data_IF_902918309441
#
_entry.id   IF_902918309441
#
_cell.length_a   1.000
_cell.length_b   1.000
_cell.length_c   1.000
_cell.angle_alpha   90.00
_cell.angle_beta   90.00
_cell.angle_gamma   90.00
#
_symmetry.space_group_name_H-M   'P 1'
#
loop_
_entity.id
_entity.type
_entity.pdbx_description
1 polymer ?
#
# COMPACT_ATOMS: atom_id res chain seq x y z
N UNK A 1 -0.36 19.89 -25.12
CA UNK A 1 -1.84 20.43 -23.95
C UNK A 1 -2.72 19.49 -24.18
N UNK A 2 -3.23 19.16 -25.42
CA UNK A 2 -4.04 17.90 -25.35
C UNK A 2 -3.98 16.42 -25.25
N UNK A 3 -2.53 16.48 -24.41
CA UNK A 3 -2.03 14.90 -23.46
C UNK A 3 -2.22 15.78 -22.13
N UNK A 4 -2.69 16.26 -22.11
CA UNK A 4 -2.39 17.09 -20.19
C UNK A 4 -3.85 16.46 -19.45
N UNK A 5 -3.83 16.28 -17.99
CA UNK A 5 -5.00 15.90 -17.76
C UNK A 5 -6.35 17.05 -17.63
N UNK A 6 -5.80 18.62 -17.42
CA UNK A 6 -6.74 19.06 -17.68
C UNK A 6 -7.32 19.73 -18.76
N UNK A 7 -6.66 19.18 -20.06
CA UNK A 7 -7.24 19.52 -21.39
C UNK A 7 -8.43 18.53 -21.45
N UNK A 8 -8.19 16.91 -20.49
CA UNK A 8 -9.23 15.80 -20.52
C UNK A 8 -10.03 15.94 -19.63
N UNK A 9 -10.49 17.10 -18.86
CA UNK A 9 -11.42 17.24 -18.22
C UNK A 9 -12.12 18.28 -18.87
N UNK A 10 -11.53 19.52 -19.19
CA UNK A 10 -12.75 20.20 -20.01
C UNK A 10 -12.49 19.65 -21.32
N UNK A 11 -12.27 18.83 -21.92
CA UNK A 11 -12.81 18.51 -23.33
C UNK A 11 -14.33 17.51 -22.53
N UNK A 12 -14.44 17.00 -21.24
CA UNK A 12 -15.46 16.37 -20.78
C UNK A 12 -16.28 17.18 -20.65
N UNK A 13 -15.81 18.22 -19.84
CA UNK A 13 -17.27 19.17 -19.57
C UNK A 13 -17.86 20.10 -21.05
N UNK A 14 -16.73 20.26 -22.21
CA UNK A 14 -17.39 20.70 -23.21
C UNK A 14 -18.18 19.91 -24.15
N UNK A 15 -18.06 18.51 -24.22
CA UNK A 15 -18.29 17.53 -25.15
C UNK A 15 -19.84 17.05 -23.99
N UNK A 16 -20.04 17.47 -22.86
CA UNK A 16 -21.24 16.80 -22.16
C UNK A 16 -21.80 18.50 -22.00
N UNK A 17 -21.80 19.81 -22.12
CA UNK A 17 -22.24 20.66 -22.61
C UNK A 17 -22.81 21.22 -24.22
N UNK A 18 -22.32 20.71 -24.87
CA UNK A 18 -22.84 20.55 -26.14
C UNK A 18 -23.39 19.17 -26.71
N UNK A 19 -23.67 18.15 -26.01
CA UNK A 19 -24.71 17.15 -25.65
C UNK A 19 -24.38 16.24 -26.68
N UNK A 20 -23.06 16.08 -26.62
CA UNK A 20 -22.44 14.73 -27.94
C UNK A 20 -21.97 13.60 -26.79
N UNK A 21 -22.26 13.33 -26.07
CA UNK A 21 -22.12 12.46 -25.02
C UNK A 21 -23.39 11.63 -24.95
N UNK A 22 -23.41 10.30 -25.32
CA UNK A 22 -24.83 9.68 -25.59
C UNK A 22 -25.34 9.36 -24.07
N UNK A 23 -26.54 9.51 -24.14
CA UNK A 23 -27.39 9.33 -22.78
C UNK A 23 -27.76 8.22 -22.66
N UNK A 24 -28.39 7.09 -21.83
CA UNK A 24 -28.90 5.95 -21.33
C UNK A 24 -30.74 6.25 -21.57
N UNK A 25 -30.62 7.24 -20.70
CA UNK A 25 -32.56 7.94 -20.87
C UNK A 25 -32.60 9.31 -20.90
N UNK A 26 -33.82 9.53 -21.89
CA UNK A 26 -33.78 11.42 -21.64
C UNK A 26 -34.09 11.87 -20.09
N UNK A 27 -33.60 12.88 -20.02
CA UNK A 27 -33.72 13.98 -18.65
C UNK A 27 -33.11 13.67 -17.22
N UNK A 28 -32.26 12.47 -17.56
CA UNK A 28 -31.50 12.06 -16.36
C UNK A 28 -29.90 12.09 -16.39
N UNK A 29 -29.42 12.68 -15.80
CA UNK A 29 -27.94 13.22 -15.67
C UNK A 29 -26.98 11.72 -15.67
N UNK A 30 -26.20 11.90 -16.52
CA UNK A 30 -25.06 10.53 -16.57
C UNK A 30 -24.53 10.81 -15.70
N UNK A 31 -23.99 9.68 -14.66
CA UNK A 31 -23.19 9.18 -13.87
C UNK A 31 -21.55 9.76 -13.97
N UNK A 32 -21.41 10.13 -13.12
CA UNK A 32 -19.67 10.77 -13.63
C UNK A 32 -18.25 9.95 -14.24
N UNK A 33 -18.03 8.92 -13.64
CA UNK A 33 -17.57 7.51 -14.43
C UNK A 33 -18.00 7.25 -15.76
N UNK A 34 -19.23 6.91 -16.18
CA UNK A 34 -19.83 6.96 -17.24
C UNK A 34 -19.42 7.96 -18.51
N UNK A 35 -19.33 9.16 -17.67
CA UNK A 35 -19.21 10.24 -18.83
C UNK A 35 -17.72 10.21 -18.96
N UNK A 36 -17.21 10.01 -17.59
CA UNK A 36 -15.29 9.82 -18.03
C UNK A 36 -15.45 9.14 -19.46
N UNK A 37 -15.71 7.65 -19.11
CA UNK A 37 -14.64 6.91 -19.95
C UNK A 37 -15.45 7.08 -21.06
N UNK A 38 -16.79 7.59 -21.52
CA UNK A 38 -17.52 7.72 -22.89
C UNK A 38 -16.61 9.30 -23.48
N UNK A 39 -16.28 10.20 -22.73
CA UNK A 39 -15.25 11.37 -23.29
C UNK A 39 -13.90 11.09 -23.86
N UNK A 40 -13.45 9.76 -23.07
CA UNK A 40 -12.26 9.47 -23.32
C UNK A 40 -11.99 8.99 -24.20
N UNK A 41 -13.17 7.84 -24.59
CA UNK A 41 -13.26 7.03 -26.07
C UNK A 41 -13.60 8.47 -27.05
N UNK A 42 -14.28 9.58 -26.61
CA UNK A 42 -14.89 10.56 -28.13
C UNK A 42 -13.16 11.29 -28.22
N UNK A 43 -12.52 11.86 -27.28
CA UNK A 43 -11.44 12.23 -27.21
C UNK A 43 -10.27 12.10 -28.25
N UNK A 44 -10.09 10.30 -28.06
CA UNK A 44 -9.03 9.59 -28.69
C UNK A 44 -9.89 9.63 -30.02
N UNK A 45 -10.50 9.08 -30.95
CA UNK A 45 -11.19 9.57 -32.03
C UNK A 45 -11.16 11.08 -32.75
N UNK A 46 -11.70 12.46 -32.01
CA UNK A 46 -11.60 13.47 -31.98
C UNK A 46 -10.03 14.04 -31.92
N UNK A 47 -9.32 13.27 -31.81
CA UNK A 47 -7.63 13.95 -31.67
C UNK A 47 -7.59 13.38 -33.27
N UNK A 48 -8.06 12.74 -33.55
CA UNK A 48 -7.27 12.56 -34.98
C UNK A 48 -7.82 13.49 -35.90
N UNK A 49 -9.07 14.20 -35.83
CA UNK A 49 -9.14 14.78 -36.51
C UNK A 49 -9.16 16.95 -35.72
N UNK A 50 -8.04 17.64 -36.77
CA UNK A 50 -7.79 18.70 -35.98
C UNK A 50 -8.50 19.94 -35.48
N UNK A 51 -9.50 19.56 -36.62
CA UNK A 51 -10.99 20.60 -36.75
C UNK A 51 -11.94 19.77 -36.34
N UNK A 52 -12.11 19.35 -35.16
CA UNK A 52 -13.30 18.96 -34.37
C UNK A 52 -13.77 19.66 -33.41
N UNK A 53 -14.87 20.67 -33.47
CA UNK A 53 -15.56 21.63 -33.27
C UNK A 53 -15.16 22.23 -31.11
N UNK A 54 -15.25 20.73 -30.55
CA UNK A 54 -14.97 20.61 -29.14
C UNK A 54 -13.77 20.59 -28.81
N UNK A 55 -12.78 20.25 -29.89
CA UNK A 55 -11.38 19.90 -29.40
C UNK A 55 -11.09 21.61 -29.66
N UNK A 56 -11.44 22.28 -30.85
CA UNK A 56 -11.17 24.14 -31.19
C UNK A 56 -11.96 24.72 -29.28
N UNK A 57 -12.73 24.27 -29.07
CA UNK A 57 -13.29 25.14 -28.25
C UNK A 57 -12.83 24.54 -26.53
N UNK A 58 -12.11 23.52 -26.54
CA UNK A 58 -11.52 22.92 -25.22
C UNK A 58 -10.11 23.77 -25.38
N UNK A 59 -9.15 24.25 -26.43
CA UNK A 59 -8.13 24.81 -26.94
C UNK A 59 -8.62 26.12 -26.38
N UNK A 60 -9.38 26.61 -26.97
CA UNK A 60 -9.80 27.96 -26.18
C UNK A 60 -10.10 28.38 -25.72
N UNK A 61 -10.75 27.49 -24.64
CA UNK A 61 -11.27 27.77 -23.16
C UNK A 61 -9.62 27.59 -22.18
N UNK A 62 -9.04 26.52 -22.48
CA UNK A 62 -7.35 26.54 -21.72
C UNK A 62 -6.94 27.61 -21.76
N UNK A 63 -6.87 27.72 -23.28
CA UNK A 63 -5.57 29.14 -23.34
C UNK A 63 -6.08 30.31 -22.96
N UNK A 64 -7.52 30.87 -23.07
CA UNK A 64 -7.61 31.81 -22.80
C UNK A 64 -8.83 32.27 -21.72
N UNK A 65 -9.26 31.58 -20.95
CA UNK A 65 -10.32 31.12 -19.78
C UNK A 65 -9.26 30.25 -18.33
N UNK A 66 -8.68 29.40 -18.43
CA UNK A 66 -7.68 29.26 -17.71
C UNK A 66 -6.45 29.22 -17.26
N UNK A 67 -5.84 29.76 -18.41
CA UNK A 67 -4.27 29.99 -18.69
C UNK A 67 -4.25 31.44 -18.60
N UNK A 68 -3.96 32.22 -17.93
CA UNK A 68 -2.88 33.67 -18.06
C UNK A 68 -2.09 34.22 -19.09
N UNK A 69 -2.06 33.61 -20.02
CA UNK A 69 -0.80 33.88 -20.90
C UNK A 69 -0.26 35.31 -21.03
N UNK A 70 -0.86 36.44 -21.06
CA UNK A 70 -0.49 37.63 -20.85
C UNK A 70 0.44 37.56 -19.74
N UNK A 71 -0.28 37.58 -18.20
CA UNK A 71 0.11 37.15 -17.39
C UNK A 71 1.81 36.73 -17.10
N UNK A 72 1.80 35.28 -18.12
CA UNK A 72 3.13 34.84 -17.99
C UNK A 72 3.99 35.15 -19.02
N UNK A 73 3.59 36.24 -20.11
CA UNK A 73 4.67 36.71 -21.11
C UNK A 73 5.16 38.01 -20.33
N UNK A 74 4.47 38.87 -19.32
CA UNK A 74 4.86 39.71 -18.87
C UNK A 74 5.90 39.16 -17.87
N UNK A 75 5.76 38.19 -16.83
CA UNK A 75 6.44 37.66 -15.92
C UNK A 75 7.76 36.97 -16.75
N UNK A 76 7.80 36.43 -18.03
CA UNK A 76 9.34 35.96 -18.22
C UNK A 76 9.86 37.18 -19.10
N UNK A 77 9.28 38.32 -19.50
CA UNK A 77 10.16 39.36 -19.93
C UNK A 77 10.43 40.39 -19.06
N UNK A 78 9.88 40.31 -17.42
CA UNK A 78 10.13 40.97 -16.81
C UNK A 78 11.73 40.39 -15.71
N UNK A 79 11.66 38.87 -16.15
CA UNK A 79 12.91 37.90 -15.88
C UNK A 79 13.99 38.13 -16.76
N UNK A 80 13.77 38.43 -17.82
CA UNK A 80 14.24 38.67 -18.86
C UNK A 80 15.12 40.13 -18.88
N UNK A 81 14.53 41.17 -18.62
CA UNK A 81 14.92 42.45 -18.27
C UNK A 81 15.35 42.87 -17.04
N UNK A 82 15.53 41.83 -16.28
CA UNK A 82 16.64 41.36 -14.72
C UNK A 82 15.56 42.20 -13.58
N UNK A 83 14.38 42.84 -13.78
CA UNK A 83 12.61 43.27 -13.17
C UNK A 83 13.10 42.50 -12.01
N UNK A 84 12.44 41.27 -12.74
CA UNK A 84 12.21 40.03 -11.18
C UNK A 84 13.58 39.42 -10.98
N UNK A 85 14.18 39.01 -10.48
CA UNK A 85 15.43 38.35 -9.43
C UNK A 85 15.41 36.68 -9.65
N UNK A 86 15.81 36.04 -9.94
CA UNK A 86 15.44 34.79 -9.97
C UNK A 86 17.46 34.06 -9.66
N UNK A 87 17.01 32.97 -7.99
CA UNK A 87 18.44 32.30 -7.28
C UNK A 87 17.68 31.37 -7.65
N UNK A 88 18.97 30.47 -7.70
CA UNK A 88 19.19 28.75 -7.27
C UNK A 88 19.71 28.75 -5.94
N UNK A 89 19.16 27.79 -4.93
CA UNK A 89 19.46 27.82 -3.65
C UNK A 89 19.12 26.13 -3.44
N UNK A 90 20.54 25.37 -3.24
CA UNK A 90 20.45 23.78 -2.59
C UNK A 90 20.16 23.64 -1.42
N UNK A 91 19.38 22.92 -0.70
CA UNK A 91 18.58 22.38 0.67
C UNK A 91 18.84 21.41 1.06
N UNK A 92 19.50 20.76 1.78
CA UNK A 92 19.35 19.80 2.31
C UNK A 92 18.13 19.19 3.06
N UNK A 93 17.27 19.68 2.97
CA UNK A 93 15.73 19.71 3.46
C UNK A 93 14.43 20.70 2.88
N UNK A 94 13.79 20.16 2.00
CA UNK A 94 12.63 21.33 1.56
C UNK A 94 12.29 22.74 2.77
N UNK A 95 11.79 24.03 1.93
CA UNK A 95 11.99 24.94 2.92
C UNK A 95 10.65 25.22 3.09
N UNK A 96 9.66 25.51 4.03
CA UNK A 96 8.36 25.88 4.57
C UNK A 96 7.44 26.02 3.29
N UNK A 97 7.97 26.91 1.92
CA UNK A 97 7.33 27.00 1.29
C UNK A 97 7.65 26.28 0.33
N UNK A 98 8.19 25.31 0.28
CA UNK A 98 8.29 24.15 -0.84
C UNK A 98 7.33 23.33 -0.19
N UNK A 99 8.18 23.02 1.08
CA UNK A 99 7.02 21.41 2.00
C UNK A 99 5.22 22.06 1.36
N UNK A 100 4.70 23.44 1.13
CA UNK A 100 3.45 23.33 1.50
C UNK A 100 2.82 23.27 0.39
N UNK A 101 3.83 23.17 -1.32
CA UNK A 101 3.45 23.10 -2.61
C UNK A 101 3.27 21.41 -2.53
N UNK A 102 4.54 20.64 -2.08
CA UNK A 102 4.56 19.19 -2.01
C UNK A 102 3.39 18.90 -1.63
N UNK A 103 2.56 19.42 -0.66
CA UNK A 103 1.15 19.26 0.24
C UNK A 103 0.51 19.17 -0.58
N UNK A 104 0.23 20.48 -1.62
CA UNK A 104 -0.84 20.41 -2.95
C UNK A 104 -0.82 20.12 -3.68
N UNK A 105 0.15 19.25 -4.20
CA UNK A 105 0.55 18.57 -4.94
C UNK A 105 0.13 17.00 -4.51
N UNK A 106 0.74 16.58 -3.32
CA UNK A 106 -0.42 15.41 -2.90
C UNK A 106 -1.90 14.71 -2.29
N UNK A 107 -1.96 16.10 -2.12
CA UNK A 107 -3.62 16.43 -1.83
C UNK A 107 -4.30 16.35 -3.25
N UNK A 108 -3.81 16.76 -4.21
CA UNK A 108 -4.16 16.84 -5.49
C UNK A 108 -4.28 15.48 -5.84
N UNK A 109 -3.27 14.49 -5.46
CA UNK A 109 -3.68 13.20 -5.87
C UNK A 109 -3.98 12.20 -5.27
N UNK A 110 -4.15 12.94 -4.20
CA UNK A 110 -4.69 12.00 -3.22
C UNK A 110 -6.06 12.01 -2.96
N UNK A 111 -7.21 12.50 -3.56
CA UNK A 111 -8.33 12.89 -4.44
C UNK A 111 -8.40 12.93 -5.59
N UNK A 112 -7.53 12.68 -6.59
CA UNK A 112 -7.50 11.74 -7.68
C UNK A 112 -7.24 10.74 -7.99
N UNK A 113 -7.83 9.91 -7.25
CA UNK A 113 -7.89 8.19 -7.66
C UNK A 113 -8.76 7.32 -6.47
N UNK A 114 -9.66 6.36 -7.18
CA UNK A 114 -9.75 5.08 -7.13
C UNK A 114 -9.29 4.32 -7.47
N UNK A 115 -7.88 4.51 -6.96
CA UNK A 115 -6.75 3.08 -6.84
C UNK A 115 -6.89 2.42 -5.78
N UNK A 116 -6.82 0.96 -5.65
CA UNK A 116 -6.98 -0.09 -4.45
C UNK A 116 -6.28 0.54 -3.41
N UNK A 117 -6.36 -0.23 -1.73
CA UNK A 117 -5.59 0.79 -1.17
C UNK A 117 -4.38 0.34 -0.75
N UNK A 118 -3.88 -0.86 -1.21
CA UNK A 118 -2.82 -1.59 -1.87
C UNK A 118 -1.84 -0.29 -2.43
N UNK A 119 -2.19 0.60 -3.52
CA UNK A 119 -1.84 1.38 -4.09
C UNK A 119 -1.14 2.42 -3.36
N UNK A 120 -2.42 3.04 -3.20
CA UNK A 120 -2.62 4.00 -2.10
C UNK A 120 -1.20 4.13 -1.01
N UNK A 121 -1.41 2.80 -0.52
CA UNK A 121 -0.33 2.57 0.59
C UNK A 121 1.28 2.51 -0.12
N UNK A 122 1.50 2.16 -1.23
CA UNK A 122 2.64 1.86 -1.51
C UNK A 122 3.11 3.69 -2.29
N UNK A 123 2.23 4.62 -2.39
CA UNK A 123 2.48 5.58 -2.47
C UNK A 123 2.66 6.44 -1.74
N UNK A 124 1.78 6.23 -0.31
CA UNK A 124 2.35 6.56 0.80
C UNK A 124 3.78 6.29 1.37
N UNK A 125 4.55 5.63 1.13
CA UNK A 125 5.41 5.25 1.09
C UNK A 125 6.72 6.06 -0.01
N UNK A 126 6.68 6.10 -0.47
CA UNK A 126 7.20 6.99 -1.78
C UNK A 126 7.62 7.91 -1.66
N UNK A 127 6.56 9.10 -0.80
CA UNK A 127 7.10 10.64 -0.16
C UNK A 127 8.25 10.59 0.98
N UNK A 128 8.55 11.73 1.12
CA UNK A 128 9.62 11.98 1.93
C UNK A 128 9.05 12.62 3.12
N UNK A 129 9.52 11.50 4.41
CA UNK A 129 8.57 11.57 5.45
C UNK A 129 9.49 12.66 6.52
N UNK A 130 10.29 13.62 6.45
CA UNK A 130 10.87 14.72 6.76
C UNK A 130 9.84 15.40 6.82
N UNK A 131 9.37 15.72 5.56
CA UNK A 131 8.04 16.59 5.87
C UNK A 131 6.63 16.55 6.38
N UNK A 132 6.03 15.10 6.78
CA UNK A 132 5.25 14.75 6.96
C UNK A 132 4.92 15.07 8.72
N UNK A 133 6.38 14.88 9.09
CA UNK A 133 6.73 14.64 10.37
C UNK A 133 6.44 16.18 10.90
N UNK A 134 6.46 17.11 10.06
CA UNK A 134 6.48 18.41 10.72
C UNK A 134 5.16 19.39 10.24
N UNK A 135 3.76 18.44 9.97
CA UNK A 135 2.70 19.21 9.77
C UNK A 135 1.11 18.01 10.68
N UNK A 136 1.75 16.17 10.65
CA UNK A 136 0.66 15.94 11.16
C UNK A 136 0.83 15.01 12.38
N UNK A 137 2.08 15.81 13.04
CA UNK A 137 2.66 14.90 14.34
C UNK A 137 3.22 13.59 13.78
N UNK A 138 3.57 12.27 14.30
CA UNK A 138 4.45 11.16 13.94
C UNK A 138 3.23 10.62 13.54
N UNK A 139 3.61 10.15 12.24
CA UNK A 139 2.56 9.55 11.55
C UNK A 139 3.09 7.98 11.82
N UNK A 140 1.75 6.88 12.05
CA UNK A 140 1.48 6.12 12.55
C UNK A 140 2.00 5.05 11.72
N UNK A 141 3.70 5.00 11.22
CA UNK A 141 4.60 3.75 10.56
C UNK A 141 3.87 2.24 10.98
N UNK A 142 3.59 2.38 11.37
CA UNK A 142 2.91 1.00 12.39
C UNK A 142 2.29 0.30 11.41
N UNK A 143 0.92 0.94 10.76
CA UNK A 143 0.09 0.61 10.18
C UNK A 143 0.10 0.42 8.43
N UNK A 144 1.09 1.27 7.96
CA UNK A 144 2.53 0.55 6.73
C UNK A 144 3.22 0.08 6.33
N UNK A 145 3.92 -0.49 7.05
CA UNK A 145 4.56 -1.66 7.45
C UNK A 145 4.57 -2.88 7.38
N UNK A 146 4.50 -4.24 6.81
CA UNK A 146 4.50 -5.19 6.81
C UNK A 146 5.55 -5.58 8.44
N UNK A 147 4.77 -6.99 9.12
CA UNK A 147 5.33 -7.21 10.39
C UNK A 147 6.58 -8.42 9.56
N UNK A 148 6.36 -8.95 8.47
CA UNK A 148 7.11 -10.11 8.01
C UNK A 148 8.63 -9.41 7.45
N UNK A 149 8.40 -8.41 6.74
CA UNK A 149 9.54 -7.43 6.30
C UNK A 149 9.90 -7.07 7.63
N UNK A 150 9.29 -6.92 8.51
CA UNK A 150 10.91 -6.02 9.45
C UNK A 150 10.92 -7.51 10.35
N UNK A 151 10.63 -8.71 10.57
CA UNK A 151 11.54 -9.87 11.07
C UNK A 151 12.52 -10.24 9.94
N UNK A 152 12.46 -10.12 8.82
CA UNK A 152 12.77 -10.89 7.93
C UNK A 152 14.15 -9.78 7.81
N UNK A 153 14.11 -8.44 7.62
CA UNK A 153 14.87 -7.42 7.01
C UNK A 153 15.84 -7.84 8.68
N UNK A 154 15.28 -7.82 10.13
CA UNK A 154 16.67 -7.95 11.06
C UNK A 154 17.28 -9.79 11.40
N UNK A 155 16.27 -10.45 10.51
CA UNK A 155 17.59 -11.53 10.34
C UNK A 155 19.00 -11.40 9.82
N UNK A 156 18.39 -10.65 8.15
CA UNK A 156 19.33 -10.41 7.43
C UNK A 156 20.18 -8.89 7.98
N UNK A 157 20.02 -8.18 9.02
CA UNK A 157 20.84 -7.33 9.88
C UNK A 157 21.42 -8.44 10.73
N UNK A 158 20.96 -8.87 11.01
CA UNK A 158 21.66 -10.04 12.75
C UNK A 158 22.92 -10.81 12.06
N UNK A 159 22.42 -11.15 10.52
CA UNK A 159 23.10 -12.45 9.64
C UNK A 159 22.97 -13.23 9.88
N UNK A 160 21.63 -14.05 10.31
CA UNK A 160 21.33 -15.18 10.66
C UNK A 160 20.72 -16.39 9.69
N UNK A 161 20.28 -15.46 8.24
CA UNK A 161 20.46 -16.25 7.08
C UNK A 161 22.08 -16.94 6.27
N UNK A 162 23.11 -16.12 7.22
CA UNK A 162 24.56 -16.71 6.89
C UNK A 162 25.22 -17.81 7.70
N UNK A 163 25.46 -19.02 7.09
CA UNK A 163 26.06 -20.45 8.23
C UNK A 163 27.71 -20.10 8.02
N UNK A 164 28.14 -19.83 9.03
CA UNK A 164 29.26 -19.54 9.72
C UNK A 164 30.55 -20.96 9.33
N UNK A 165 31.50 -20.93 8.65
CA UNK A 165 32.19 -21.75 8.21
C UNK A 165 33.69 -21.89 8.29
N UNK A 166 34.03 -21.05 9.50
CA UNK A 166 35.36 -20.58 9.88
C UNK A 166 35.69 -19.72 11.18
N UNK A 167 36.46 -19.63 11.63
CA UNK A 167 37.20 -18.78 12.31
C UNK A 167 36.93 -17.16 11.87
N UNK A 168 37.54 -17.08 10.76
CA UNK A 168 37.26 -15.74 9.72
C UNK A 168 35.40 -15.38 9.69
N UNK A 169 34.80 -16.11 9.49
CA UNK A 169 33.28 -15.88 9.54
C UNK A 169 33.01 -14.96 10.79
N UNK A 170 33.71 -15.71 12.02
CA UNK A 170 32.91 -15.79 13.30
C UNK A 170 33.59 -14.01 13.98
N UNK A 171 34.98 -13.96 13.31
CA UNK A 171 35.62 -12.70 13.78
C UNK A 171 34.71 -11.52 13.32
N UNK A 172 34.44 -11.76 11.49
CA UNK A 172 33.52 -10.86 10.60
C UNK A 172 32.56 -10.18 11.12
N UNK A 173 31.69 -11.41 12.06
CA UNK A 173 30.31 -11.52 12.40
C UNK A 173 29.96 -9.95 13.52
N UNK A 174 31.46 -10.66 14.60
CA UNK A 174 31.76 -9.34 15.29
C UNK A 174 32.31 -8.44 15.54
N UNK A 175 32.87 -7.67 14.02
CA UNK A 175 33.23 -7.20 14.02
C UNK A 175 32.36 -6.16 13.42
N UNK A 176 30.80 -6.65 12.32
CA UNK A 176 30.05 -6.18 11.85
C UNK A 176 28.71 -5.96 12.88
N UNK A 177 28.56 -7.08 13.74
CA UNK A 177 27.55 -7.26 14.90
C UNK A 177 27.28 -5.99 15.90
N UNK A 178 29.11 -6.01 16.54
CA UNK A 178 29.62 -6.11 18.00
C UNK A 178 29.40 -7.17 18.58
N UNK A 179 29.16 -6.95 19.94
CA UNK A 179 29.34 -8.11 21.12
C UNK A 179 28.55 -8.88 20.67
N UNK A 180 28.31 -10.58 21.09
CA UNK A 180 27.42 -11.10 21.21
C UNK A 180 27.58 -12.16 22.46
N UNK A 181 26.77 -12.89 23.23
CA UNK A 181 27.37 -13.83 23.98
C UNK A 181 27.22 -15.04 23.26
N UNK A 182 28.23 -16.52 24.27
CA UNK A 182 28.39 -17.75 24.06
C UNK A 182 26.88 -18.06 23.65
N UNK A 183 26.17 -17.89 24.07
CA UNK A 183 24.44 -18.43 24.04
C UNK A 183 23.93 -17.58 22.54
N UNK A 184 24.25 -16.48 22.51
CA UNK A 184 23.92 -16.27 21.06
C UNK A 184 24.71 -16.22 19.96
N UNK A 185 26.19 -16.68 20.00
CA UNK A 185 26.85 -17.36 19.03
C UNK A 185 25.98 -18.67 18.52
N UNK A 186 25.88 -19.68 19.83
CA UNK A 186 24.53 -20.60 19.28
C UNK A 186 23.95 -20.94 18.58
N UNK A 187 22.72 -19.46 18.51
CA UNK A 187 21.75 -19.26 17.60
C UNK A 187 22.51 -19.60 16.10
N UNK A 188 23.38 -19.04 15.99
CA UNK A 188 24.03 -19.31 14.31
C UNK A 188 24.43 -20.49 13.67
N UNK A 189 23.87 -20.99 12.50
CA UNK A 189 24.24 -22.15 12.07
C UNK A 189 25.81 -22.34 11.81
N UNK A 190 26.34 -23.22 12.01
CA UNK A 190 27.81 -23.01 11.69
C UNK A 190 28.21 -24.44 11.20
N UNK A 191 28.69 -24.84 10.43
CA UNK A 191 29.19 -25.75 9.53
C UNK A 191 30.47 -26.83 10.17
N UNK A 192 30.86 -26.57 11.69
CA UNK A 192 32.30 -26.82 11.77
C UNK A 192 32.03 -26.38 13.78
N UNK A 193 32.54 -26.81 14.72
CA UNK A 193 32.68 -26.98 15.90
C UNK A 193 33.22 -25.26 16.19
N UNK A 194 31.85 -24.51 16.31
CA UNK A 194 32.42 -23.00 16.50
C UNK A 194 32.70 -22.83 17.85
N UNK A 195 32.28 -24.02 19.19
CA UNK A 195 33.44 -23.53 20.25
C UNK A 195 34.89 -23.69 20.47
N UNK A 196 35.27 -24.66 19.69
CA UNK A 196 37.02 -24.73 18.97
C UNK A 196 37.14 -23.68 18.11
N UNK A 197 36.43 -22.66 17.06
CA UNK A 197 36.70 -21.29 16.83
C UNK A 197 36.60 -20.56 17.72
N UNK A 198 36.02 -20.17 18.66
CA UNK A 198 35.49 -19.11 19.68
C UNK A 198 36.71 -19.26 20.25
N UNK A 199 37.80 -20.42 20.69
CA UNK A 199 38.64 -20.86 21.79
C UNK A 199 40.11 -20.32 21.21
N UNK A 200 39.96 -20.83 19.98
CA UNK A 200 41.32 -20.92 18.97
C UNK A 200 41.20 -18.95 18.91
N UNK A 201 40.31 -17.94 18.61
CA UNK A 201 40.14 -17.22 17.92
C UNK A 201 40.72 -16.09 19.50
N UNK A 202 39.90 -16.63 20.71
CA UNK A 202 40.11 -15.92 22.28
C UNK A 202 41.82 -16.30 22.67
N UNK A 203 42.34 -17.58 21.69
CA UNK A 203 43.75 -18.20 22.36
C UNK A 203 44.96 -17.35 21.38
N UNK A 204 44.59 -16.62 20.09
CA UNK A 204 44.92 -15.94 19.03
C UNK A 204 45.12 -14.39 19.37
N UNK A 205 44.06 -14.05 20.44
CA UNK A 205 43.40 -12.75 20.97
C UNK A 205 43.05 -11.83 20.11
N UNK A 206 41.94 -12.23 19.13
CA UNK A 206 41.39 -11.61 18.05
C UNK A 206 40.09 -11.41 18.66
N UNK A 207 39.65 -12.34 19.25
CA UNK A 207 38.66 -11.61 19.63
C UNK A 207 39.05 -11.41 21.99
N UNK A 208 37.72 -11.01 22.26
CA UNK A 208 38.33 -10.39 23.66
C UNK A 208 36.91 -10.73 24.40
N UNK A 209 36.80 -11.36 25.88
CA UNK A 209 36.04 -11.56 26.77
C UNK A 209 35.79 -10.17 27.70
N UNK A 210 34.73 -9.63 27.33
CA UNK A 210 34.25 -8.38 28.15
C UNK A 210 32.94 -8.65 29.06
N UNK A 211 32.79 -7.85 29.75
CA UNK A 211 31.55 -7.53 31.00
C UNK A 211 30.82 -6.43 30.46
N UNK A 212 29.54 -6.29 30.00
CA UNK A 212 28.40 -5.88 29.68
C UNK A 212 27.36 -6.12 29.88
N UNK A 213 26.82 -5.25 31.01
CA UNK A 213 25.60 -5.31 31.96
C UNK A 213 25.71 -6.30 32.39
N UNK A 214 26.64 -6.75 33.08
CA UNK A 214 26.48 -7.99 34.02
C UNK A 214 27.05 -9.08 33.29
N UNK A 215 26.88 -9.30 32.00
CA UNK A 215 26.61 -10.56 30.98
C UNK A 215 28.19 -10.81 30.70
N UNK A 216 29.00 -11.95 30.44
CA UNK A 216 29.76 -12.35 29.72
C UNK A 216 29.99 -11.91 28.24
N UNK A 217 30.47 -11.23 27.48
CA UNK A 217 30.47 -11.38 26.10
C UNK A 217 31.50 -11.46 25.43
N UNK A 218 31.30 -11.80 23.96
CA UNK A 218 32.54 -11.99 23.12
C UNK A 218 32.90 -10.82 22.16
N UNK A 219 33.58 -9.95 21.80
CA UNK A 219 33.92 -8.95 21.01
C UNK A 219 35.46 -9.17 20.15
N UNK A 220 35.47 -8.32 19.07
CA UNK A 220 36.54 -8.20 18.02
C UNK A 220 37.45 -7.32 19.38
N UNK A 221 38.81 -7.91 18.66
CA UNK A 221 39.73 -7.05 19.81
C UNK A 221 40.10 -5.46 18.92
N UNK A 222 39.28 -5.35 17.73
CA UNK A 222 39.80 -4.11 17.33
C UNK A 222 38.74 -2.88 17.83
N UNK A 223 37.46 -3.52 18.88
CA UNK A 223 36.18 -2.91 19.10
C UNK A 223 37.08 -2.35 20.85
N UNK A 224 37.49 -3.06 21.27
CA UNK A 224 38.47 -3.05 22.63
C UNK A 224 37.92 -1.50 23.17
N UNK A 225 38.36 -0.56 22.44
CA UNK A 225 38.73 0.75 23.10
C UNK A 225 37.66 1.72 23.09
N UNK A 226 36.43 0.88 21.88
CA UNK A 226 35.14 1.73 22.26
C UNK A 226 34.19 1.30 23.02
N UNK A 227 34.79 -0.43 23.37
CA UNK A 227 33.66 -0.47 24.51
C UNK A 227 34.34 -0.03 25.58
N UNK A 228 35.43 0.49 25.86
CA UNK A 228 36.38 0.82 27.43
C UNK A 228 35.77 2.22 27.40
N UNK A 229 35.26 2.96 26.29
CA UNK A 229 35.40 4.49 26.32
C UNK A 229 33.98 4.57 26.57
N UNK A 230 33.35 3.83 26.09
CA UNK A 230 31.71 4.55 25.99
C UNK A 230 31.20 3.45 27.48
N UNK A 231 31.64 2.38 27.54
CA UNK A 231 30.89 1.38 29.20
C UNK A 231 31.36 1.24 30.15
N UNK A 232 33.08 1.96 29.78
CA UNK A 232 33.74 1.56 30.99
C UNK A 232 34.75 0.04 31.23
N UNK A 233 34.26 -0.51 30.65
CA UNK A 233 34.87 -2.03 30.45
C UNK A 233 36.48 -1.95 30.63
N UNK A 234 36.68 -2.62 31.66
CA UNK A 234 38.64 -3.10 31.95
C UNK A 234 38.64 -3.92 30.62
N UNK A 235 40.08 -3.56 29.96
CA UNK A 235 40.34 -4.13 28.53
C UNK A 235 41.32 -5.56 29.09
N UNK A 236 41.34 -6.81 28.54
CA UNK A 236 42.06 -7.51 29.22
C UNK A 236 43.54 -6.63 29.03
N UNK A 237 44.52 -7.76 29.67
CA UNK A 237 46.09 -7.24 29.99
C UNK A 237 47.00 -7.67 28.59
N UNK A 238 47.61 -7.29 28.25
CA UNK A 238 48.85 -7.55 26.88
C UNK A 238 47.85 -7.33 26.00
N UNK A 239 47.08 -6.21 25.50
CA UNK A 239 46.75 -5.92 24.31
C UNK A 239 47.90 -4.66 23.93
N UNK A 240 48.23 -4.80 22.44
CA UNK A 240 48.76 -3.48 21.70
C UNK A 240 48.08 -2.10 21.98
N UNK A 241 49.18 -1.47 22.06
CA UNK A 241 48.88 0.25 22.84
C UNK A 241 48.15 1.05 21.68
N UNK A 242 47.92 -0.06 20.16
CA UNK A 242 47.69 0.66 18.96
C UNK A 242 45.86 0.20 19.04
N UNK A 243 45.44 -0.88 19.64
CA UNK A 243 44.36 -1.00 19.60
C UNK A 243 43.98 -0.29 20.93
N UNK A 244 44.24 0.56 21.67
CA UNK A 244 44.09 1.53 22.75
C UNK A 244 43.80 3.09 22.89
N UNK A 245 43.94 3.22 21.65
CA UNK A 245 43.95 4.51 21.16
C UNK A 245 42.46 5.41 21.77
N UNK A 246 42.22 6.19 21.98
CA UNK A 246 41.31 7.29 22.32
C UNK A 246 39.87 7.04 21.26
N UNK A 247 38.91 6.98 21.10
CA UNK A 247 37.85 6.74 20.06
C UNK A 247 36.68 7.79 20.20
N UNK A 248 36.56 8.71 19.32
CA UNK A 248 35.80 9.70 18.96
C UNK A 248 34.53 9.47 18.96
N UNK A 249 33.37 9.82 19.89
CA UNK A 249 32.11 9.71 20.22
C UNK A 249 31.40 8.00 20.36
N UNK A 250 32.50 6.88 21.15
CA UNK A 250 32.44 6.00 21.71
C UNK A 250 30.61 5.28 21.64
N UNK A 251 29.98 6.11 22.54
CA UNK A 251 28.52 5.79 22.58
C UNK A 251 28.04 6.26 21.55
N UNK A 252 28.47 7.11 21.11
CA UNK A 252 27.37 7.18 19.42
C UNK A 252 27.72 6.03 17.98
N UNK A 253 29.22 5.78 18.18
CA UNK A 253 29.63 4.93 17.64
C UNK A 253 28.75 2.98 17.95
N UNK A 254 28.55 2.96 19.25
CA UNK A 254 27.72 2.02 19.45
C UNK A 254 26.02 1.79 19.47
N UNK A 255 25.86 2.74 19.83
CA UNK A 255 24.24 2.92 19.42
C UNK A 255 24.15 3.39 17.73
N UNK A 256 24.57 3.82 17.35
CA UNK A 256 24.73 3.59 16.06
C UNK A 256 24.73 2.43 15.44
N UNK A 257 25.67 1.17 15.81
CA UNK A 257 25.75 0.01 15.30
C UNK A 257 24.84 -0.49 15.65
N UNK A 258 24.43 -0.84 16.92
CA UNK A 258 23.13 -1.23 17.17
C UNK A 258 21.64 -0.77 16.18
N UNK A 259 21.31 0.19 16.21
CA UNK A 259 20.32 1.13 14.99
C UNK A 259 21.35 0.16 13.85
N UNK A 260 22.48 -0.01 12.86
CA UNK A 260 22.48 -1.03 12.14
C UNK A 260 22.19 -2.01 12.13
N UNK A 261 22.23 -2.69 13.49
CA UNK A 261 21.76 -4.28 13.15
C UNK A 261 20.42 -4.94 13.98
N UNK A 262 19.53 -3.36 14.17
CA UNK A 262 18.24 -3.98 14.21
C UNK A 262 17.38 -3.24 13.70
N UNK A 263 15.88 -3.61 13.50
CA UNK A 263 15.10 -3.03 13.49
C UNK A 263 14.38 -1.79 14.09
N UNK A 264 13.30 -1.44 14.11
CA UNK A 264 12.83 -0.67 15.49
C UNK A 264 12.87 -0.90 16.91
N UNK A 265 13.87 -0.02 17.41
CA UNK A 265 14.10 -0.16 18.57
C UNK A 265 13.09 1.03 20.00
N UNK A 266 13.69 0.55 21.03
CA UNK A 266 13.19 1.50 22.07
C UNK A 266 14.68 1.99 23.05
N UNK A 267 14.56 3.06 23.51
CA UNK A 267 15.91 3.57 24.09
C UNK A 267 16.15 2.68 24.99
N UNK A 268 14.72 2.26 26.17
CA UNK A 268 14.92 0.72 27.02
C UNK A 268 15.70 -0.06 26.34
N UNK A 269 15.18 -0.64 25.48
CA UNK A 269 15.93 -1.85 24.74
C UNK A 269 17.54 -1.94 24.44
N UNK A 270 18.02 -0.89 23.73
CA UNK A 270 18.89 -0.09 23.40
C UNK A 270 20.17 0.00 24.91
N UNK A 271 19.80 0.49 25.70
CA UNK A 271 19.99 1.14 26.96
C UNK A 271 20.39 -0.54 28.20
N UNK A 272 19.25 -1.40 27.66
CA UNK A 272 19.08 -2.99 28.49
C UNK A 272 20.57 -3.68 27.36
N UNK A 273 20.89 -3.68 26.19
CA UNK A 273 21.56 -4.32 25.48
C UNK A 273 22.84 -3.33 26.01
N UNK A 274 23.31 -1.93 26.21
CA UNK A 274 24.34 -1.82 26.30
C UNK A 274 24.89 -1.76 28.06
N UNK A 275 23.98 -2.26 28.91
CA UNK A 275 24.42 -2.23 30.17
C UNK A 275 24.35 -0.90 30.95
N UNK A 276 23.47 0.09 30.07
CA UNK A 276 23.61 1.63 30.83
C UNK A 276 22.47 2.04 31.43
N UNK A 277 22.30 3.38 31.88
CA UNK A 277 21.18 4.34 32.03
C UNK A 277 20.66 4.18 30.76
N UNK A 278 19.31 4.56 31.13
CA UNK A 278 18.29 5.32 29.82
C UNK A 278 19.08 6.57 29.11
N UNK A 279 19.11 7.42 30.24
CA UNK A 279 19.82 8.91 29.89
C UNK A 279 20.49 9.08 29.31
N UNK A 280 21.55 8.38 29.43
CA UNK A 280 22.52 8.62 28.22
C UNK A 280 22.79 8.16 26.62
N UNK A 281 21.62 7.35 26.45
CA UNK A 281 21.56 6.60 25.35
C UNK A 281 20.09 7.39 25.14
N UNK A 282 19.13 7.97 25.53
CA UNK A 282 18.20 8.84 25.02
C UNK A 282 18.59 9.90 24.63
N UNK A 283 19.76 10.46 25.12
CA UNK A 283 20.46 11.76 24.41
C UNK A 283 21.22 11.35 22.93
N UNK A 284 22.25 10.25 23.25
CA UNK A 284 23.10 9.91 22.12
C UNK A 284 21.32 9.51 20.73
N UNK A 285 20.75 8.82 21.19
CA UNK A 285 19.06 8.63 20.51
C UNK A 285 19.06 9.97 19.57
N UNK A 286 18.95 11.44 20.41
CA UNK A 286 18.02 12.29 20.19
C UNK A 286 19.25 13.27 19.27
N UNK A 287 20.61 12.91 19.54
CA UNK A 287 21.60 13.39 18.73
C UNK A 287 21.53 12.96 17.18
N UNK A 288 21.73 11.80 17.24
CA UNK A 288 21.81 10.65 15.65
C UNK A 288 20.32 10.96 14.98
N UNK A 289 19.39 11.41 15.77
CA UNK A 289 18.11 11.66 15.32
C UNK A 289 18.32 13.07 14.70
N UNK A 290 18.59 14.03 15.41
CA UNK A 290 19.32 15.19 15.02
C UNK A 290 19.60 16.14 13.61
N UNK A 291 20.75 14.82 13.97
CA UNK A 291 21.91 14.38 12.78
C UNK A 291 20.90 14.09 11.32
N UNK A 292 19.79 12.68 11.65
CA UNK A 292 19.64 12.54 10.45
C UNK A 292 19.85 10.59 10.33
N UNK A 293 20.72 10.57 10.99
CA UNK A 293 20.72 8.93 11.15
C UNK A 293 19.71 8.34 11.57
N UNK A 294 18.92 8.77 12.75
CA UNK A 294 17.85 7.73 12.88
C UNK A 294 16.24 8.56 12.27
N UNK A 295 15.33 7.31 12.03
CA UNK A 295 13.74 7.88 12.18
C UNK A 295 13.50 7.54 14.03
N UNK A 296 12.62 8.52 13.91
CA UNK A 296 12.33 8.19 15.29
C UNK A 296 10.16 8.24 14.96
N UNK A 297 10.13 7.86 16.06
CA UNK A 297 8.14 7.55 15.93
C UNK A 297 7.68 5.96 16.52
N UNK A 298 6.63 5.87 15.68
CA UNK A 298 5.53 4.74 16.07
C UNK A 298 6.25 4.09 14.74
N UNK A 299 7.15 3.51 14.79
CA UNK A 299 7.41 2.69 13.21
C UNK A 299 7.31 0.91 13.54
N UNK A 300 7.13 0.24 14.50
CA UNK A 300 7.21 -1.59 14.80
C UNK A 300 5.35 -1.38 14.77
N UNK A 301 4.60 -2.28 13.69
CA UNK A 301 4.01 -2.70 13.26
C UNK A 301 3.09 -2.81 14.42
N UNK A 302 1.77 -3.29 14.59
CA UNK A 302 0.98 -3.28 15.85
C UNK A 302 0.84 -5.01 16.62
N UNK A 303 1.21 -5.84 15.21
CA UNK A 303 1.11 -7.25 15.47
C UNK A 303 2.40 -7.54 16.29
N UNK A 304 3.46 -7.16 15.35
CA UNK A 304 4.71 -7.41 16.25
C UNK A 304 4.95 -6.68 17.54
N UNK A 305 4.33 -5.13 17.70
CA UNK A 305 4.88 -4.52 19.61
C UNK A 305 4.03 -5.28 20.43
N UNK A 306 2.35 -5.87 19.72
CA UNK A 306 1.69 -7.05 20.46
C UNK A 306 2.66 -8.52 21.18
N UNK A 307 3.55 -8.99 20.38
CA UNK A 307 4.34 -10.31 20.22
C UNK A 307 5.05 -9.94 21.24
N UNK A 308 5.91 -8.80 20.93
CA UNK A 308 7.26 -8.31 21.52
C UNK A 308 6.57 -8.04 23.01
N UNK A 309 5.53 -7.47 23.39
CA UNK A 309 5.17 -7.06 24.57
C UNK A 309 4.88 -5.67 24.60
N UNK A 310 5.28 -4.75 23.74
CA UNK A 310 5.81 -3.37 24.19
C UNK A 310 4.02 -3.08 24.34
N UNK A 311 4.02 -1.67 24.92
CA UNK A 311 2.82 -0.96 25.24
C UNK A 311 3.16 0.33 24.75
N UNK A 312 3.86 0.23 22.96
CA UNK A 312 3.80 1.73 22.49
C UNK A 312 4.69 2.86 23.22
N UNK A 313 5.20 3.74 21.95
CA UNK A 313 6.29 4.66 22.61
C UNK A 313 6.89 5.06 21.15
N UNK A 314 7.82 5.81 21.75
CA UNK A 314 8.41 6.59 20.47
C UNK A 314 9.70 5.05 20.54
N UNK A 315 10.01 4.86 19.02
CA UNK A 315 10.63 3.89 18.71
C UNK A 315 11.89 4.63 17.65
N UNK A 316 13.18 4.21 17.32
CA UNK A 316 14.16 5.20 17.14
C UNK A 316 14.46 3.53 15.58
N UNK A 317 14.64 3.59 14.58
CA UNK A 317 15.34 2.95 13.38
C UNK A 317 16.46 4.01 12.93
N UNK A 318 17.21 3.19 12.08
CA UNK A 318 18.22 3.68 11.33
C UNK A 318 17.52 3.74 9.97
N UNK A 319 17.58 5.16 9.68
CA UNK A 319 17.36 5.54 7.99
C UNK A 319 16.90 4.54 7.12
N UNK A 320 18.66 3.59 6.93
CA UNK A 320 18.81 2.57 5.48
C UNK A 320 18.21 1.72 6.02
N UNK A 321 18.04 1.43 7.19
CA UNK A 321 17.05 0.01 7.74
C UNK A 321 15.53 0.46 7.38
N UNK A 322 15.45 1.33 7.70
CA UNK A 322 14.14 1.83 8.04
C UNK A 322 13.42 1.84 5.97
N UNK A 323 14.32 2.16 5.29
CA UNK A 323 14.35 2.42 3.78
C UNK A 323 14.18 1.02 3.38
N UNK A 324 15.17 0.23 3.93
CA UNK A 324 14.87 -1.53 3.20
C UNK A 324 13.62 -2.29 3.83
N UNK A 325 13.31 -1.86 5.25
CA UNK A 325 11.97 -2.61 5.25
C UNK A 325 10.22 -1.87 4.60
N UNK A 326 10.86 -0.71 4.39
CA UNK A 326 9.86 0.09 3.69
C UNK A 326 9.94 -0.56 2.47
N UNK A 327 10.77 -0.80 1.58
CA UNK A 327 11.18 -1.17 -0.17
C UNK A 327 10.50 -2.53 -0.02
N UNK A 328 10.57 -3.65 0.93
CA UNK A 328 10.66 -4.58 1.04
C UNK A 328 8.98 -5.40 1.45
N UNK A 329 8.53 -4.33 2.62
CA UNK A 329 6.72 -4.29 3.14
C UNK A 329 5.68 -3.90 1.11
N UNK A 330 6.76 -2.71 0.63
CA UNK A 330 5.98 -2.46 -0.45
C UNK A 330 6.10 -3.33 -1.53
N UNK A 331 7.17 -4.15 -1.71
CA UNK A 331 7.17 -5.35 -2.73
C UNK A 331 6.04 -6.65 -2.41
N UNK A 332 6.01 -7.03 -1.12
CA UNK A 332 4.69 -7.40 -0.73
C UNK A 332 3.90 -7.16 -1.01
N UNK A 333 3.29 -6.09 -0.41
CA UNK A 333 2.11 -5.07 -1.03
C UNK A 333 1.86 -5.58 -2.70
N UNK A 334 2.96 -5.25 -3.20
CA UNK A 334 2.48 -5.49 -5.01
C UNK A 334 2.42 -6.67 -5.47
N UNK A 335 3.33 -7.32 -4.52
CA UNK A 335 3.15 -9.18 -5.17
C UNK A 335 1.31 -9.43 -4.77
N UNK A 336 0.75 -9.09 -4.14
CA UNK A 336 -0.64 -9.63 -3.55
C UNK A 336 -1.13 -8.76 -4.77
N UNK A 337 -1.11 -7.81 -5.41
CA UNK A 337 -2.03 -7.55 -6.49
C UNK A 337 -1.75 -7.63 -7.97
N UNK A 338 -0.41 -8.14 -8.06
CA UNK A 338 0.45 -8.71 -9.23
C UNK A 338 -0.99 -8.99 -10.61
N UNK A 339 -0.33 -8.10 -11.52
CA UNK A 339 -1.64 -8.70 -12.76
C UNK A 339 -1.27 -9.87 -13.05
N UNK A 340 -2.29 -10.83 -13.36
CA UNK A 340 -2.03 -12.20 -13.61
C UNK A 340 -1.90 -12.39 -15.05
N UNK A 341 -1.64 -13.27 -16.32
CA UNK A 341 -1.59 -13.33 -17.04
C UNK A 341 -3.21 -13.75 -17.31
N UNK A 342 -3.84 -13.39 -18.73
CA UNK A 342 -4.94 -13.58 -19.16
C UNK A 342 -5.48 -15.17 -18.66
N UNK A 343 -3.96 -15.70 -19.14
CA UNK A 343 -4.66 -17.49 -19.52
C UNK A 343 -4.44 -18.10 -18.22
N UNK A 344 -4.01 -17.63 -17.21
CA UNK A 344 -3.87 -17.87 -15.63
C UNK A 344 -5.57 -17.74 -14.88
N UNK A 345 -5.79 -16.49 -15.52
CA UNK A 345 -7.31 -15.95 -14.63
C UNK A 345 -8.42 -16.65 -15.68
N UNK A 346 -7.87 -17.14 -16.59
CA UNK A 346 -9.28 -17.72 -17.62
C UNK A 346 -9.18 -19.73 -16.83
N UNK A 347 -7.77 -20.10 -16.57
CA UNK A 347 -7.50 -21.22 -15.41
C UNK A 347 -8.17 -21.21 -14.52
N UNK A 348 -7.90 -20.01 -13.36
CA UNK A 348 -8.70 -19.92 -12.53
C UNK A 348 -10.39 -19.67 -12.30
N UNK A 349 -10.68 -18.98 -13.54
CA UNK A 349 -12.36 -18.62 -13.30
C UNK A 349 -12.90 -19.91 -13.90
N UNK A 350 -12.58 -20.83 -14.97
CA UNK A 350 -12.89 -21.90 -15.16
C UNK A 350 -13.17 -22.91 -13.95
N UNK A 351 -12.34 -23.31 -12.98
CA UNK A 351 -11.78 -24.33 -12.19
C UNK A 351 -12.78 -23.37 -11.07
N UNK A 352 -13.04 -22.29 -10.60
CA UNK A 352 -13.55 -21.58 -9.65
C UNK A 352 -15.18 -21.50 -9.50
N UNK A 353 -15.58 -21.68 -11.46
CA UNK A 353 -16.92 -21.78 -11.84
C UNK A 353 -17.48 -23.10 -12.32
N UNK A 354 -16.31 -24.10 -11.91
CA UNK A 354 -16.83 -25.78 -11.32
C UNK A 354 -16.56 -26.53 -13.25
N UNK A 355 -16.06 -25.59 -14.41
CA UNK A 355 -16.70 -26.19 -15.47
C UNK A 355 -15.66 -27.23 -15.68
N UNK A 356 -15.79 -28.32 -16.21
CA UNK A 356 -15.21 -29.39 -16.50
C UNK A 356 -14.89 -29.99 -15.43
N UNK A 357 -15.32 -29.99 -14.35
CA UNK A 357 -15.72 -30.76 -13.17
C UNK A 357 -16.13 -31.82 -12.80
N UNK A 358 -16.19 -33.31 -12.95
CA UNK A 358 -16.68 -34.40 -12.46
C UNK A 358 -17.65 -34.24 -11.69
N UNK A 359 -18.70 -33.95 -11.77
CA UNK A 359 -19.41 -33.73 -10.09
C UNK A 359 -20.60 -34.19 -10.74
N UNK A 360 -21.62 -35.08 -9.89
CA UNK A 360 -22.39 -35.61 -10.04
C UNK A 360 -23.84 -36.02 -8.66
N UNK A 361 -25.25 -36.04 -9.43
CA UNK A 361 -25.98 -36.34 -8.26
C UNK A 361 -26.92 -34.98 -7.82
N UNK A 362 -27.66 -35.26 -7.22
CA UNK A 362 -28.62 -33.81 -6.88
C UNK A 362 -27.98 -33.21 -5.76
N UNK A 363 -27.31 -33.57 -4.87
CA UNK A 363 -26.13 -32.53 -4.12
C UNK A 363 -25.19 -31.67 -4.91
N UNK A 364 -24.56 -32.01 -5.74
CA UNK A 364 -23.61 -31.78 -6.87
C UNK A 364 -24.57 -30.67 -7.98
N UNK A 365 -25.82 -30.81 -8.13
CA UNK A 365 -26.93 -30.04 -9.03
C UNK A 365 -26.87 -28.50 -7.57
N UNK A 366 -27.32 -28.75 -6.48
CA UNK A 366 -27.69 -28.00 -5.56
C UNK A 366 -26.16 -27.03 -5.47
N UNK A 367 -25.18 -27.44 -5.22
CA UNK A 367 -23.63 -26.52 -5.45
C UNK A 367 -23.52 -25.96 -6.32
N UNK A 368 -23.76 -26.34 -7.78
CA UNK A 368 -23.57 -25.61 -8.92
C UNK A 368 -24.47 -24.40 -8.87
N UNK A 369 -25.78 -24.41 -8.62
CA UNK A 369 -26.59 -23.33 -8.30
C UNK A 369 -26.67 -22.76 -7.55
N UNK A 370 -25.96 -22.99 -6.38
CA UNK A 370 -25.65 -22.16 -5.40
C UNK A 370 -24.36 -21.06 -6.19
N UNK A 371 -23.71 -21.50 -6.10
CA UNK A 371 -22.31 -20.63 -7.31
C UNK A 371 -23.27 -20.25 -8.30
N UNK A 372 -24.13 -20.00 -8.92
CA UNK A 372 -24.78 -19.29 -9.86
C UNK A 372 -25.86 -18.85 -9.50
N UNK A 373 -26.33 -18.02 -8.30
CA UNK A 373 -27.70 -17.68 -8.19
C UNK A 373 -27.98 -15.81 -8.47
N UNK A 374 -28.76 -15.57 -9.07
CA UNK A 374 -29.00 -14.80 -9.16
C UNK A 374 -28.17 -14.32 -10.37
N UNK A 375 -27.53 -15.24 -11.64
CA UNK A 375 -26.80 -14.71 -12.80
C UNK A 375 -27.75 -15.02 -13.63
N UNK A 376 -28.07 -13.78 -14.50
CA UNK A 376 -29.09 -13.91 -15.45
C UNK A 376 -28.70 -14.79 -17.07
N UNK A 377 -29.01 -15.83 -16.97
CA UNK A 377 -28.95 -16.61 -18.00
C UNK A 377 -29.64 -17.23 -18.68
N UNK A 378 -29.47 -17.51 -19.97
CA UNK A 378 -30.67 -17.68 -21.08
C UNK A 378 -31.36 -18.73 -20.57
N UNK A 379 -32.70 -18.94 -20.45
CA UNK A 379 -33.18 -20.29 -20.63
C UNK A 379 -33.27 -21.49 -21.28
N UNK A 380 -32.84 -21.43 -22.34
CA UNK A 380 -32.63 -22.50 -23.78
C UNK A 380 -30.96 -22.44 -23.52
N UNK A 381 -30.01 -21.78 -23.08
CA UNK A 381 -28.51 -22.22 -22.68
C UNK A 381 -28.15 -22.96 -21.51
N UNK A 382 -29.66 -23.06 -20.33
CA UNK A 382 -29.56 -22.92 -19.06
C UNK A 382 -29.24 -24.96 -18.87
N UNK A 383 -30.25 -25.56 -19.00
CA UNK A 383 -30.27 -27.20 -19.26
C UNK A 383 -29.15 -27.56 -20.62
N UNK A 384 -28.70 -26.56 -21.60
CA UNK A 384 -27.92 -27.54 -22.72
C UNK A 384 -26.41 -27.22 -23.20
N UNK A 385 -26.44 -26.16 -22.10
CA UNK A 385 -24.90 -25.29 -22.28
C UNK A 385 -24.41 -25.17 -20.64
N UNK A 386 -25.15 -24.93 -20.05
CA UNK A 386 -24.40 -24.23 -18.40
C UNK A 386 -24.56 -25.30 -17.46
N UNK A 387 -25.58 -26.10 -17.26
CA UNK A 387 -25.67 -27.07 -16.43
C UNK A 387 -24.58 -28.18 -16.90
N UNK A 388 -24.89 -28.78 -18.35
CA UNK A 388 -23.75 -29.85 -18.11
C UNK A 388 -22.34 -29.26 -18.31
N UNK A 389 -22.02 -28.54 -18.37
CA UNK A 389 -20.83 -27.83 -18.37
C UNK A 389 -20.06 -28.42 -17.09
N UNK A 390 -20.90 -28.21 -15.98
CA UNK A 390 -20.32 -28.14 -14.60
C UNK A 390 -20.94 -29.47 -13.87
N UNK A 391 -21.71 -30.20 -14.27
CA UNK A 391 -22.20 -31.39 -14.20
C UNK A 391 -22.13 -32.80 -15.04
N UNK A 392 -21.52 -33.26 -14.46
CA UNK A 392 -21.51 -34.90 -15.36
C UNK A 392 -22.55 -35.19 -15.50
N UNK A 393 -23.25 -35.91 -16.72
CA UNK A 393 -24.64 -36.52 -17.22
C UNK A 393 -25.30 -35.79 -16.63
N UNK A 394 -25.54 -34.61 -17.00
CA UNK A 394 -26.55 -33.83 -16.37
C UNK A 394 -27.71 -34.75 -16.69
N UNK A 395 -29.33 -34.92 -15.64
CA UNK A 395 -30.64 -35.19 -15.94
C UNK A 395 -31.64 -34.04 -15.58
N UNK A 396 -32.60 -33.45 -16.88
CA UNK A 396 -33.30 -32.86 -16.35
C UNK A 396 -34.35 -32.74 -14.90
N UNK A 397 -34.56 -34.04 -14.51
CA UNK A 397 -35.52 -34.80 -13.80
C UNK A 397 -34.86 -34.50 -12.73
N UNK A 398 -33.55 -34.09 -12.45
CA UNK A 398 -33.17 -34.04 -10.97
C UNK A 398 -33.50 -32.31 -10.65
N UNK A 399 -33.45 -31.48 -11.87
CA UNK A 399 -33.86 -30.08 -11.34
C UNK A 399 -35.03 -29.53 -11.35
N UNK A 400 -35.85 -30.55 -12.01
CA UNK A 400 -37.76 -31.22 -11.58
C UNK A 400 -37.85 -31.26 -10.50
N UNK A 401 -37.00 -32.13 -10.03
CA UNK A 401 -37.58 -32.61 -8.52
C UNK A 401 -37.11 -31.40 -7.63
N UNK A 402 -35.55 -31.06 -7.78
CA UNK A 402 -35.51 -29.70 -6.78
C UNK A 402 -36.55 -28.42 -7.08
N UNK A 403 -37.03 -28.48 -7.92
CA UNK A 403 -38.21 -27.08 -7.98
C UNK A 403 -39.43 -27.54 -7.63
N UNK A 404 -39.49 -29.03 -8.01
CA UNK A 404 -40.83 -29.80 -7.06
C UNK A 404 -41.24 -29.70 -5.98
N UNK A 405 -39.95 -30.04 -5.18
CA UNK A 405 -39.69 -30.06 -3.65
C UNK A 405 -39.54 -28.39 -3.54
N UNK A 406 -39.38 -27.39 -3.78
CA UNK A 406 -39.31 -26.29 -3.73
C UNK A 406 -38.15 -25.87 -2.97
N UNK A 407 -37.18 -26.90 -3.18
CA UNK A 407 -35.75 -26.38 -2.74
C UNK A 407 -34.83 -24.93 -3.76
N UNK A 408 -35.39 -25.68 -5.03
CA UNK A 408 -35.11 -24.10 -6.32
C UNK A 408 -35.88 -23.64 -6.70
N UNK A 409 -35.87 -22.15 -6.55
CA UNK A 409 -36.52 -21.17 -7.02
C UNK A 409 -36.16 -20.83 -8.54
N UNK A 410 -36.83 -20.49 -9.69
CA UNK A 410 -36.71 -19.91 -11.09
C UNK A 410 -37.25 -18.70 -11.16
N UNK A 411 -36.28 -17.10 -11.69
CA UNK A 411 -37.27 -16.15 -12.06
C UNK A 411 -37.07 -15.86 -12.83
N UNK A 412 -37.74 -15.48 -14.03
CA UNK A 412 -37.68 -14.56 -15.29
C UNK A 412 -37.39 -13.03 -15.08
N UNK A 413 -36.14 -12.99 -15.55
CA UNK A 413 -35.61 -11.61 -15.41
C UNK A 413 -35.95 -10.77 -16.68
N UNK A 414 -35.74 -11.22 -17.46
CA UNK A 414 -35.81 -10.43 -19.36
C UNK A 414 -36.39 -11.16 -20.30
N UNK A 415 -37.23 -10.30 -21.15
CA UNK A 415 -37.35 -11.35 -22.44
C UNK A 415 -36.50 -11.34 -23.00
N UNK A 416 -36.18 -12.50 -24.34
CA UNK A 416 -35.21 -12.80 -25.26
C UNK A 416 -35.53 -12.90 -26.49
N UNK A 417 -36.11 -12.28 -26.92
CA UNK A 417 -37.52 -12.59 -28.33
C UNK A 417 -38.85 -12.61 -27.63
N UNK A 418 -39.81 -13.55 -28.40
CA UNK A 418 -40.99 -14.32 -28.24
C UNK A 418 -41.02 -15.44 -27.58
N UNK A 419 -39.79 -15.81 -28.00
CA UNK A 419 -39.95 -17.39 -27.25
C UNK A 419 -38.83 -17.98 -26.58
N UNK A 420 -37.89 -16.64 -25.81
CA UNK A 420 -36.49 -17.09 -24.67
C UNK A 420 -36.87 -15.74 -23.62
N UNK A 421 -35.89 -15.99 -22.39
CA UNK A 421 -35.63 -15.06 -21.80
C UNK A 421 -35.06 -15.29 -21.22
N UNK A 422 -34.01 -14.50 -20.30
CA UNK A 422 -33.08 -14.31 -19.31
C UNK A 422 -33.86 -15.23 -17.89
N UNK A 423 -33.39 -16.07 -17.38
CA UNK A 423 -34.00 -16.59 -16.04
C UNK A 423 -32.41 -16.79 -15.03
N UNK A 424 -32.82 -16.44 -13.96
CA UNK A 424 -32.01 -16.89 -12.65
C UNK A 424 -32.65 -18.06 -11.76
N UNK A 425 -31.35 -18.80 -11.22
CA UNK A 425 -32.11 -19.44 -10.10
C UNK A 425 -31.36 -19.18 -8.57
N UNK A 426 -32.44 -19.90 -7.45
CA UNK A 426 -32.02 -19.06 -6.89
C UNK A 426 -32.45 -20.45 -5.39
N UNK A 427 -31.46 -20.90 -4.51
CA UNK A 427 -31.82 -21.73 -3.45
C UNK A 427 -33.17 -20.82 -2.10
N UNK A 428 -34.10 -21.53 -2.20
CA UNK A 428 -35.44 -20.76 -1.47
C UNK A 428 -35.07 -19.76 -0.22
N UNK A 429 -34.02 -20.50 0.29
CA UNK A 429 -33.44 -19.42 1.46
C UNK A 429 -32.79 -18.38 1.09
N UNK A 430 -32.12 -18.67 -0.05
CA UNK A 430 -31.30 -17.46 -0.71
C UNK A 430 -32.23 -16.31 -1.28
N UNK A 431 -33.35 -16.40 -2.11
CA UNK A 431 -34.23 -15.68 -2.93
C UNK A 431 -34.53 -14.69 -2.41
N UNK A 432 -34.66 -14.53 -1.09
CA UNK A 432 -35.20 -13.13 -0.35
C UNK A 432 -34.22 -12.09 0.07
N UNK A 433 -32.67 -12.73 -0.02
CA UNK A 433 -31.60 -11.52 -0.09
C UNK A 433 -31.02 -11.37 -1.71
N UNK A 434 -31.00 -11.96 -2.75
CA UNK A 434 -30.21 -12.26 -4.17
C UNK A 434 -31.02 -11.55 -5.22
N UNK A 435 -32.91 -12.07 -4.33
CA UNK A 435 -33.57 -11.48 -6.21
C UNK A 435 -33.49 -10.09 -6.20
N UNK A 436 -33.75 -9.46 -7.26
CA UNK A 436 -34.00 -7.85 -7.53
C UNK A 436 -35.06 -7.84 -6.54
N UNK A 437 -35.27 -6.81 -6.23
CA UNK A 437 -36.56 -6.14 -5.29
C UNK A 437 -37.48 -5.78 -6.22
N UNK A 438 -38.75 -5.93 -6.55
CA UNK A 438 -39.51 -5.02 -7.33
C UNK A 438 -39.86 -3.58 -6.78
N UNK A 439 -39.44 -3.03 -7.60
CA UNK A 439 -40.23 -1.58 -7.85
C UNK A 439 -41.72 -1.89 -7.11
N UNK A 440 -41.46 -1.11 -5.58
CA UNK A 440 -42.66 -1.01 -5.14
C UNK A 440 -43.37 -0.57 -5.25
N UNK A 441 -44.19 -0.64 -6.14
CA UNK A 441 -45.83 -0.04 -7.07
C UNK A 441 -46.96 0.39 -6.05
N UNK A 442 -46.62 -0.18 -4.98
CA UNK A 442 -47.61 -0.12 -3.70
C UNK A 442 -46.73 1.59 -3.38
N UNK A 443 -45.88 1.42 -3.07
CA UNK A 443 -45.82 2.84 -2.85
C UNK A 443 -46.50 4.14 -3.67
N UNK A 444 -47.57 3.75 -3.96
CA UNK A 444 -47.65 5.34 -4.83
C UNK A 444 -46.96 6.33 -4.14
N UNK A 445 -46.64 7.45 -4.53
CA UNK A 445 -46.35 8.41 -4.23
C UNK A 445 -47.22 9.43 -3.15
N UNK A 446 -46.64 8.92 -1.78
CA UNK A 446 -47.73 9.91 -1.11
C UNK A 446 -48.16 11.08 -1.20
N UNK A 447 -49.16 11.42 -1.68
CA UNK A 447 -49.54 12.91 -1.61
C UNK A 447 -49.45 13.39 -0.60
N UNK A 448 -48.40 13.61 0.04
CA UNK A 448 -48.28 14.13 1.42
C UNK A 448 -48.60 15.71 0.86
N UNK A 449 -48.90 16.74 1.33
CA UNK A 449 -49.02 18.02 1.37
C UNK A 449 -47.64 18.83 0.66
N UNK A 450 -45.96 17.81 0.89
CA UNK A 450 -45.04 18.26 1.25
C UNK A 450 -44.36 18.08 -0.74
N UNK A 451 -45.00 16.55 -1.01
CA UNK A 451 -45.23 16.49 -2.34
C UNK A 451 -46.05 17.10 -3.57
N UNK A 452 -46.49 17.37 -3.32
CA UNK A 452 -47.34 18.79 -3.22
C UNK A 452 -47.17 20.11 -3.74
N UNK A 453 -46.74 20.14 -2.68
CA UNK A 453 -45.46 21.69 -2.74
C UNK A 453 -44.00 21.39 -3.02
N UNK A 454 -43.58 20.69 -3.17
CA UNK A 454 -42.84 20.36 -4.10
C UNK A 454 -42.84 20.14 -5.83
N UNK A 455 -43.89 19.61 -5.87
CA UNK A 455 -44.84 19.82 -7.45
C UNK A 455 -45.09 21.19 -7.69
N UNK A 456 -45.92 22.26 -7.08
CA UNK A 456 -46.16 23.62 -7.40
C UNK A 456 -44.54 23.79 -6.86
N UNK A 457 -44.00 23.94 -6.62
CA UNK A 457 -42.63 24.79 -7.00
C UNK A 457 -41.52 24.55 -8.37
N UNK A 458 -41.65 22.98 -8.61
CA UNK A 458 -40.92 22.97 -9.50
C UNK A 458 -41.89 23.41 -10.88
N UNK A 459 -42.90 23.16 -11.06
CA UNK A 459 -44.10 23.88 -11.83
C UNK A 459 -44.13 25.28 -11.88
N UNK A 460 -43.72 26.10 -10.89
CA UNK A 460 -43.50 27.75 -11.32
C UNK A 460 -41.75 27.84 -11.62
N UNK A 461 -41.01 26.93 -11.13
CA UNK A 461 -39.58 27.01 -12.16
C UNK A 461 -39.52 26.91 -13.49
N UNK A 462 -40.57 26.28 -13.99
CA UNK A 462 -40.74 26.05 -15.55
C UNK A 462 -41.22 27.63 -16.33
N UNK A 463 -42.39 28.04 -15.50
CA UNK A 463 -43.03 29.30 -15.83
C UNK A 463 -42.40 30.29 -15.80
N UNK A 464 -41.32 30.36 -14.77
CA UNK A 464 -40.38 31.31 -14.68
C UNK A 464 -39.24 31.75 -16.01
N UNK A 465 -39.34 31.21 -17.11
CA UNK A 465 -38.54 30.69 -17.98
C UNK A 465 -38.98 31.29 -19.21
N UNK A 466 -39.77 31.46 -19.86
CA UNK A 466 -40.77 31.91 -20.46
C UNK A 466 -41.34 33.81 -20.71
N UNK A 467 -40.37 34.68 -19.74
CA UNK A 467 -40.17 36.26 -19.90
C UNK A 467 -38.63 36.14 -19.67
#
# INVERSE_FOLDING_TARGET
LSSTSLFASHFRENAARALLLPRKRPGQRTPLWAQRRKSAQLLQVASEANDFPIVLETYREVLRDVFDLGALQSLLRDVGDRRVRVSSVETKAPSPFAAALLFHYVASFMYEGDAPLAERRAQALTLDHAQLRALLGEPELRELLDADAVVEVERQLLRLDRTLGGEDDVHDLLLAIGDLSRDELHAYHSDGPLDAWLDGLLAARRLVELRVGGELRLAAVEDVARFRDALGVVPPRGLPQSLLGPVDDPLGQLVGRYARTHGPFTADECASRLGLGVAPVKETLARLANAGRLAVGELLPTSLMRERGRRGGHEHCDVEVLRRIKRRSLAKLRAEVEPVEPTAYQRFLLQWQGVGVDRRGLDALVGVIEQLQGAPIAASDLESRVLPARLARFDPRDLDELCATGEVIWRGLQPLGEKDGRIALYLADHYPLLAPREPDETRAPRDTELAARVRELLGRAQEGTER
#
